data_IF_492497939504
#
_entry.id   IF_492497939504
#
_cell.length_a   1.000
_cell.length_b   1.000
_cell.length_c   1.000
_cell.angle_alpha   90.00
_cell.angle_beta   90.00
_cell.angle_gamma   90.00
#
_symmetry.space_group_name_H-M   'P 1'
#
loop_
_entity.id
_entity.type
_entity.pdbx_description
1 polymer ?
#
# COMPACT_ATOMS: atom_id res chain seq x y z
N UNK A 1 8.96 22.67 5.65
CA UNK A 1 9.24 21.66 6.03
C UNK A 1 8.84 21.00 4.96
N UNK A 2 9.94 20.18 4.78
CA UNK A 2 9.81 18.91 3.31
C UNK A 2 8.64 18.32 3.47
N UNK A 3 7.46 17.86 3.57
CA UNK A 3 6.58 17.28 4.02
C UNK A 3 7.39 15.42 3.02
N UNK A 4 7.12 14.80 4.05
CA UNK A 4 7.78 13.14 3.40
C UNK A 4 6.03 12.37 2.25
N UNK A 5 6.22 12.32 1.63
CA UNK A 5 5.08 11.79 1.07
C UNK A 5 4.48 10.06 1.04
N UNK A 6 4.01 9.78 1.79
CA UNK A 6 3.14 8.28 2.06
C UNK A 6 2.72 8.13 0.82
N UNK A 7 3.00 6.79 1.01
CA UNK A 7 2.57 5.54 -0.16
C UNK A 7 2.01 4.54 0.55
N UNK A 8 0.45 4.20 -0.14
CA UNK A 8 0.42 3.03 -0.17
C UNK A 8 0.01 2.06 -0.77
N UNK A 9 0.93 0.96 -0.53
CA UNK A 9 1.16 -0.26 -1.28
C UNK A 9 0.34 -1.07 -1.33
N UNK A 10 -0.34 -1.92 -2.33
CA UNK A 10 -0.93 -2.94 -2.83
C UNK A 10 -0.16 -4.30 -3.29
N UNK A 11 -0.33 -5.73 -2.67
CA UNK A 11 0.51 -6.46 -3.09
C UNK A 11 -0.42 -7.88 -2.39
N UNK A 12 0.03 -8.80 -3.60
CA UNK A 12 -0.65 -9.90 -3.80
C UNK A 12 0.59 -11.07 -3.59
N UNK A 13 1.72 -11.14 -3.70
CA UNK A 13 2.64 -11.87 -3.69
C UNK A 13 3.86 -12.15 -2.35
N UNK A 14 5.32 -12.14 -2.92
CA UNK A 14 6.34 -11.92 -2.27
C UNK A 14 6.57 -10.94 -1.80
N UNK A 15 6.19 -9.95 -2.33
CA UNK A 15 6.71 -8.42 -2.04
C UNK A 15 8.07 -8.03 -2.27
N UNK A 16 8.62 -8.58 -3.08
CA UNK A 16 9.73 -7.96 -3.82
C UNK A 16 9.88 -6.42 -4.00
N UNK A 17 8.73 -6.13 -4.82
CA UNK A 17 8.67 -4.87 -4.62
C UNK A 17 8.56 -3.80 -4.29
N UNK A 18 8.15 -4.51 -3.34
CA UNK A 18 7.93 -3.64 -1.69
C UNK A 18 8.88 -3.93 -0.68
N UNK A 19 9.78 -4.61 -0.73
CA UNK A 19 11.51 -5.36 -0.17
C UNK A 19 11.98 -3.40 -0.47
N UNK A 20 12.05 -3.49 -2.12
CA UNK A 20 13.04 -2.76 -2.84
C UNK A 20 12.40 -1.09 -2.45
N UNK A 21 11.25 -0.89 -2.34
CA UNK A 21 10.55 -0.03 -2.20
C UNK A 21 11.25 0.66 -0.62
N UNK A 22 11.09 -0.32 0.29
CA UNK A 22 11.65 -0.34 1.68
C UNK A 22 12.92 -0.13 1.61
N UNK A 23 14.05 -0.28 1.33
CA UNK A 23 15.12 -0.48 0.76
C UNK A 23 15.55 0.79 0.72
N UNK A 24 14.91 1.68 -0.61
CA UNK A 24 15.38 2.72 -1.25
C UNK A 24 14.85 4.15 -0.95
N UNK A 25 13.53 3.79 -0.35
CA UNK A 25 12.55 5.41 -0.40
C UNK A 25 12.52 5.64 1.15
N UNK A 26 11.87 4.43 2.33
CA UNK A 26 11.48 4.03 3.25
C UNK A 26 12.13 4.79 4.41
N UNK A 27 13.65 3.68 4.51
CA UNK A 27 14.77 3.82 5.37
C UNK A 27 15.31 4.95 4.55
N UNK A 28 16.12 5.57 3.95
CA UNK A 28 16.52 7.01 3.31
C UNK A 28 15.67 8.05 3.82
N UNK A 29 16.23 8.36 4.88
CA UNK A 29 15.46 9.86 5.01
C UNK A 29 15.50 11.13 3.72
N UNK A 30 16.73 11.09 3.35
CA UNK A 30 16.60 11.92 1.95
C UNK A 30 15.69 12.31 1.10
N UNK A 31 15.12 11.09 0.77
CA UNK A 31 14.55 10.83 -0.46
C UNK A 31 12.78 11.55 -0.51
N UNK A 32 12.48 11.81 0.89
CA UNK A 32 11.03 11.76 1.56
C UNK A 32 10.02 11.45 0.81
N UNK A 33 10.16 10.20 0.78
CA UNK A 33 9.29 9.04 0.61
C UNK A 33 8.79 8.05 1.44
N UNK A 34 7.80 7.68 2.17
CA UNK A 34 7.78 6.47 3.40
C UNK A 34 6.36 5.92 2.60
N UNK A 35 6.68 4.12 3.46
CA UNK A 35 5.70 3.44 3.45
C UNK A 35 4.76 3.99 4.11
N UNK A 36 3.25 4.04 3.91
CA UNK A 36 2.59 5.04 4.77
C UNK A 36 1.53 3.62 5.22
N UNK A 37 1.19 2.29 4.57
CA UNK A 37 0.23 1.08 4.64
C UNK A 37 0.68 0.55 4.06
N UNK A 38 0.80 -1.15 3.91
CA UNK A 38 0.53 -2.09 2.81
C UNK A 38 -0.93 -2.95 2.90
N UNK A 39 -1.73 -3.25 2.17
CA UNK A 39 -2.77 -3.55 2.05
C UNK A 39 -2.47 -5.08 1.09
N UNK A 40 -2.24 -5.99 1.76
CA UNK A 40 -2.36 -7.68 0.80
C UNK A 40 -3.63 -7.96 0.38
N UNK A 41 -3.82 -8.86 -0.50
CA UNK A 41 -4.56 -9.57 -1.16
C UNK A 41 -5.96 -10.22 -0.43
N UNK A 42 -4.34 -10.90 0.03
CA UNK A 42 -5.00 -12.17 1.20
C UNK A 42 -4.20 -12.33 2.59
N UNK A 43 -4.28 -13.21 3.35
CA UNK A 43 -3.82 -13.40 4.55
C UNK A 43 -2.51 -14.29 4.35
N UNK A 44 -1.13 -14.03 5.01
CA UNK A 44 0.09 -14.92 5.04
C UNK A 44 0.95 -14.81 3.18
N UNK A 45 0.87 -13.46 3.03
CA UNK A 45 1.31 -13.67 2.17
C UNK A 45 3.07 -12.50 1.74
N UNK A 46 4.09 -12.91 2.10
CA UNK A 46 5.52 -12.52 1.79
C UNK A 46 5.71 -10.95 1.94
N UNK A 47 4.71 -10.20 1.24
CA UNK A 47 4.44 -8.45 1.47
C UNK A 47 4.19 -8.49 2.59
N UNK A 48 3.31 -8.70 3.08
CA UNK A 48 2.65 -8.28 4.54
C UNK A 48 3.36 -8.76 5.80
N UNK A 49 4.40 -9.96 5.98
CA UNK A 49 5.49 -10.42 6.70
C UNK A 49 6.64 -9.45 6.27
N UNK A 50 6.93 -9.13 5.19
CA UNK A 50 7.92 -7.61 5.12
C UNK A 50 8.01 -6.40 5.21
N UNK A 51 6.36 -5.88 5.53
CA UNK A 51 5.90 -4.63 6.42
C UNK A 51 5.97 -4.75 7.40
N UNK A 52 6.08 -5.78 8.19
CA UNK A 52 5.68 -6.17 9.92
C UNK A 52 7.09 -6.26 10.45
N UNK A 53 7.96 -6.22 9.64
CA UNK A 53 9.48 -6.43 10.05
C UNK A 53 9.92 -5.02 10.17
N UNK A 54 9.23 -3.76 9.77
CA UNK A 54 9.47 -2.73 9.52
C UNK A 54 8.37 -2.11 10.30
N UNK A 55 7.71 -2.07 11.43
CA UNK A 55 6.12 -1.95 11.68
C UNK A 55 5.55 -0.58 11.17
N UNK A 56 5.80 -1.31 9.43
CA UNK A 56 5.03 -0.62 8.47
C UNK A 56 3.44 -1.08 8.71
N UNK A 57 1.96 -0.44 8.94
CA UNK A 57 0.68 -0.79 9.01
C UNK A 57 0.07 -1.60 8.35
N UNK A 58 -0.54 -2.58 8.35
CA UNK A 58 -0.60 -3.58 7.32
C UNK A 58 -2.35 -4.07 6.86
N UNK A 59 -2.96 -4.04 6.12
CA UNK A 59 -4.13 -4.36 6.06
C UNK A 59 -4.49 -5.69 4.83
N UNK A 60 -5.25 -6.83 5.31
CA UNK A 60 -5.51 -7.69 4.42
C UNK A 60 -7.19 -6.86 3.87
N UNK A 61 -7.05 -6.94 2.21
CA UNK A 61 -8.13 -6.99 1.65
C UNK A 61 -9.20 -8.19 1.32
N UNK A 62 -10.66 -7.35 2.01
CA UNK A 62 -11.70 -8.72 2.47
C UNK A 62 -12.46 -9.04 1.23
N UNK A 63 -12.88 -10.41 1.02
CA UNK A 63 -13.09 -10.96 -0.43
C UNK A 63 -14.61 -9.87 -0.79
N UNK A 64 -15.33 -9.79 0.07
CA UNK A 64 -16.31 -9.37 -0.18
C UNK A 64 -16.07 -7.77 0.08
N UNK A 65 -15.68 -7.23 -0.87
CA UNK A 65 -15.18 -5.66 -0.79
C UNK A 65 -15.60 -5.11 -2.56
N UNK A 66 -17.23 -5.53 -2.43
CA UNK A 66 -18.12 -5.37 -4.00
C UNK A 66 -17.64 -3.65 -4.15
N UNK A 67 -17.28 -3.41 -4.68
CA UNK A 67 -17.22 -1.89 -5.60
C UNK A 67 -15.92 -0.93 -4.76
N UNK A 68 -15.77 -1.85 -3.81
CA UNK A 68 -13.95 -1.09 -3.04
C UNK A 68 -14.01 -0.46 -2.27
N UNK A 69 -15.10 -0.25 -1.48
CA UNK A 69 -15.33 1.12 -0.48
C UNK A 69 -14.70 0.92 0.44
N UNK A 70 -14.21 -0.50 0.96
CA UNK A 70 -13.52 -1.02 2.00
C UNK A 70 -12.18 -0.50 1.76
N UNK A 71 -11.60 -0.27 0.27
CA UNK A 71 -9.88 -0.58 -0.35
C UNK A 71 -9.85 1.22 -0.50
N UNK A 72 -10.89 1.87 -0.68
CA UNK A 72 -10.81 3.32 -0.61
C UNK A 72 -10.77 4.07 0.79
N UNK A 73 -11.25 3.52 1.85
CA UNK A 73 -11.88 4.34 3.07
C UNK A 73 -10.24 3.74 3.84
N UNK A 74 -9.73 2.59 3.70
CA UNK A 74 -8.31 1.84 4.29
C UNK A 74 -7.37 3.09 3.83
N UNK A 75 -7.17 3.45 2.29
CA UNK A 75 -6.30 3.86 1.54
C UNK A 75 -6.54 5.32 2.12
N UNK A 76 -7.59 5.95 2.30
CA UNK A 76 -7.93 7.24 2.60
C UNK A 76 -7.38 7.30 4.19
N UNK A 77 -7.66 6.68 4.92
CA UNK A 77 -6.92 6.32 5.90
C UNK A 77 -6.17 6.65 6.64
N UNK A 78 -5.15 6.02 5.59
CA UNK A 78 -4.03 5.55 5.58
C UNK A 78 -3.29 6.84 5.59
N UNK A 79 -3.55 8.05 4.95
CA UNK A 79 -2.86 9.48 4.51
C UNK A 79 -2.03 9.53 3.33
N UNK A 80 -1.78 8.66 2.89
CA UNK A 80 -0.77 8.31 1.63
C UNK A 80 -1.21 9.34 1.09
N UNK A 81 -0.34 10.29 -0.26
CA UNK A 81 -0.35 10.89 -1.31
C UNK A 81 -0.34 10.25 -2.28
N UNK A 82 -0.08 9.05 -2.32
CA UNK A 82 0.34 8.03 -3.56
C UNK A 82 -0.60 6.88 -3.23
N UNK A 83 -1.05 6.13 -4.15
CA UNK A 83 -1.13 4.61 -4.19
C UNK A 83 -0.20 3.72 -4.98
N UNK A 84 0.15 2.58 -4.90
CA UNK A 84 0.92 1.75 -5.60
C UNK A 84 0.77 0.33 -5.43
N UNK A 85 0.46 0.15 -7.30
CA UNK A 85 0.29 -1.44 -7.24
C UNK A 85 1.86 -2.23 -7.51
N UNK A 86 2.07 -2.90 -6.06
CA UNK A 86 3.27 -3.71 -6.84
C UNK A 86 3.13 -5.00 -6.30
N UNK A 87 2.34 -5.53 -7.47
CA UNK A 87 1.71 -7.10 -7.55
C UNK A 87 0.67 -7.87 -7.19
N UNK A 88 -0.51 -6.60 -7.51
CA UNK A 88 -1.58 -6.10 -7.08
C UNK A 88 -2.63 -7.07 -8.08
N UNK A 89 -3.44 -8.52 -8.03
CA UNK A 89 -3.61 -9.25 -9.01
C UNK A 89 -5.44 -8.99 -9.23
N UNK A 90 -5.43 -7.98 -8.51
CA UNK A 90 -7.27 -7.76 -8.31
C UNK A 90 -7.37 -6.91 -9.51
N UNK A 91 -8.70 -6.89 -10.21
CA UNK A 91 -9.11 -5.61 -10.12
C UNK A 91 -9.54 -3.92 -9.66
N UNK A 92 -9.04 -2.95 -9.87
CA UNK A 92 -9.62 -1.92 -8.52
C UNK A 92 -10.65 -0.94 -9.34
N UNK A 93 -11.70 -1.03 -8.20
CA UNK A 93 -13.43 -0.58 -8.52
C UNK A 93 -13.14 0.92 -9.37
N UNK A 94 -13.79 1.01 -10.00
CA UNK A 94 -13.45 2.52 -10.77
C UNK A 94 -13.85 3.31 -9.64
N UNK A 95 -14.61 3.74 -8.85
CA UNK A 95 -14.32 4.45 -7.83
C UNK A 95 -13.33 4.47 -6.70
N UNK A 96 -12.53 3.67 -6.54
CA UNK A 96 -11.14 3.71 -5.94
C UNK A 96 -10.13 4.84 -7.18
N UNK A 97 -10.64 3.98 -8.23
CA UNK A 97 -9.41 4.74 -9.48
C UNK A 97 -9.95 6.38 -9.58
N UNK A 98 -11.09 6.79 -9.01
CA UNK A 98 -11.67 7.80 -9.39
C UNK A 98 -11.15 8.49 -8.18
N UNK A 99 -11.36 8.02 -6.87
CA UNK A 99 -10.78 9.10 -5.65
C UNK A 99 -9.80 9.27 -5.43
N UNK A 100 -8.92 8.68 -5.79
CA UNK A 100 -7.14 8.49 -6.42
C UNK A 100 -6.37 9.18 -7.50
N UNK A 101 -7.48 9.87 -8.40
CA UNK A 101 -6.63 10.35 -9.38
C UNK A 101 -5.86 11.21 -9.46
N UNK A 102 -4.49 11.19 -10.52
CA UNK A 102 -4.34 12.48 -10.27
C UNK A 102 -3.74 12.73 -11.41
#
# INVERSE_FOLDING_TARGET
MSGSLGISVLASGSGTNLQAMIDQLHLPSEVGVRVATVIGSRPGIGALERASRYDIPTHVHPPDDDGGQWLRQTLEASGAGLVVLAGWLKLISADVVRAFRG
#
